data_IF_541752049307
#
_entry.id   IF_541752049307
#
_cell.length_a   1.000
_cell.length_b   1.000
_cell.length_c   1.000
_cell.angle_alpha   90.00
_cell.angle_beta   90.00
_cell.angle_gamma   90.00
#
_symmetry.space_group_name_H-M   'P 1'
#
loop_
_entity.id
_entity.type
_entity.pdbx_description
1 polymer ?
#
# COMPACT_ATOMS: atom_id res chain seq x y z
N UNK A 1 -2.37 11.26 -39.49
CA UNK A 1 -2.16 11.84 -38.47
C UNK A 1 -2.16 11.36 -37.27
N UNK A 2 -0.80 11.63 -36.97
CA UNK A 2 -0.65 10.66 -35.37
C UNK A 2 -1.75 11.68 -33.88
N UNK A 3 -2.38 10.71 -33.86
CA UNK A 3 -3.09 11.14 -32.38
C UNK A 3 -2.35 11.07 -31.30
N UNK A 4 -1.74 12.49 -30.74
CA UNK A 4 -1.26 12.64 -29.39
C UNK A 4 -1.91 11.81 -27.77
N UNK A 5 -1.25 10.66 -27.92
CA UNK A 5 -1.82 10.16 -26.35
C UNK A 5 -1.04 10.88 -25.48
N UNK A 6 -1.05 11.92 -25.68
CA UNK A 6 0.15 12.83 -23.89
C UNK A 6 -0.82 13.01 -22.92
N UNK A 7 -2.48 12.34 -23.26
CA UNK A 7 -2.98 13.38 -21.93
C UNK A 7 -2.83 12.14 -20.43
N UNK A 8 -2.46 10.67 -20.87
CA UNK A 8 -2.30 9.75 -19.91
C UNK A 8 -1.52 9.06 -19.37
N UNK A 9 -0.33 9.85 -19.39
CA UNK A 9 1.09 9.83 -19.03
C UNK A 9 1.36 10.54 -17.18
N UNK A 10 1.95 9.37 -16.47
CA UNK A 10 2.14 10.35 -15.12
C UNK A 10 3.34 11.23 -15.13
N UNK A 11 4.08 12.14 -14.92
CA UNK A 11 4.84 12.95 -14.87
C UNK A 11 5.71 12.57 -13.72
N UNK A 12 5.06 11.91 -13.04
CA UNK A 12 6.69 11.29 -11.85
C UNK A 12 7.16 9.57 -12.26
N UNK A 13 6.37 9.44 -12.89
CA UNK A 13 7.33 7.17 -13.06
C UNK A 13 7.11 7.70 -14.69
N UNK A 14 6.64 8.40 -15.69
CA UNK A 14 6.45 8.62 -16.81
C UNK A 14 5.72 7.27 -17.48
N UNK A 15 5.01 6.22 -16.83
CA UNK A 15 4.50 5.97 -17.50
C UNK A 15 2.77 5.89 -17.86
N UNK A 16 2.17 4.75 -18.13
CA UNK A 16 0.33 5.13 -18.05
C UNK A 16 -0.48 5.41 -16.95
N UNK A 17 -1.10 6.71 -17.01
CA UNK A 17 -1.81 6.46 -15.94
C UNK A 17 -2.93 5.65 -15.49
N UNK A 18 -3.29 5.10 -14.60
CA UNK A 18 -4.04 4.22 -14.53
C UNK A 18 -5.36 4.22 -13.35
N UNK A 19 -4.66 5.00 -12.30
CA UNK A 19 -5.34 6.01 -11.00
C UNK A 19 -5.39 7.22 -11.17
N UNK A 20 -5.83 8.03 -11.61
CA UNK A 20 -5.97 9.02 -12.45
C UNK A 20 -6.31 9.98 -10.53
N UNK A 21 -5.46 10.96 -10.61
CA UNK A 21 -4.86 11.82 -9.21
C UNK A 21 -5.41 13.65 -9.57
N UNK A 22 -6.12 13.75 -9.01
CA UNK A 22 -6.33 15.30 -8.80
C UNK A 22 -6.24 16.24 -7.47
N UNK A 23 -5.11 16.85 -7.68
CA UNK A 23 -4.89 18.01 -6.45
C UNK A 23 -5.46 18.68 -6.23
N UNK A 24 -6.07 19.17 -4.68
CA UNK A 24 -6.77 20.26 -4.87
C UNK A 24 -5.39 21.16 -3.72
N UNK A 25 -5.68 22.76 -3.96
CA UNK A 25 -6.44 23.05 -4.76
C UNK A 25 -6.41 23.64 -6.40
N UNK A 26 -4.87 22.98 -6.80
CA UNK A 26 -4.21 23.88 -7.75
C UNK A 26 -5.01 22.56 -8.66
N UNK A 27 -5.50 21.88 -8.93
CA UNK A 27 -6.69 20.62 -10.28
C UNK A 27 -5.55 20.09 -11.04
N UNK A 28 -4.12 20.39 -10.43
CA UNK A 28 -3.48 19.27 -11.60
C UNK A 28 -3.57 17.87 -11.36
N UNK A 29 -3.85 17.20 -12.71
CA UNK A 29 -4.10 15.67 -12.59
C UNK A 29 -3.36 15.16 -13.65
N UNK A 30 -2.25 15.07 -13.90
CA UNK A 30 -1.21 14.63 -14.67
C UNK A 30 -0.05 13.47 -13.95
N UNK A 31 -1.07 12.80 -12.84
CA UNK A 31 -0.83 12.11 -11.99
C UNK A 31 -1.05 10.40 -11.69
N UNK A 32 -0.12 9.19 -11.62
CA UNK A 32 -1.06 8.51 -10.90
C UNK A 32 -1.30 8.47 -9.21
N UNK A 33 -1.77 8.42 -9.05
CA UNK A 33 -2.36 8.49 -7.50
C UNK A 33 -1.24 7.87 -6.45
N UNK A 34 -1.04 6.64 -6.94
CA UNK A 34 0.18 5.88 -5.70
C UNK A 34 1.55 7.07 -6.02
N UNK A 35 1.65 7.59 -6.76
CA UNK A 35 2.94 8.33 -7.59
C UNK A 35 2.92 9.63 -6.88
N UNK A 36 1.58 10.42 -7.03
CA UNK A 36 1.28 11.56 -6.26
C UNK A 36 1.55 11.51 -4.66
N UNK A 37 0.86 10.44 -3.94
CA UNK A 37 0.60 10.05 -2.98
C UNK A 37 2.31 9.40 -1.88
N UNK A 38 3.12 9.43 -2.55
CA UNK A 38 4.15 8.99 -2.30
C UNK A 38 4.98 10.35 -2.53
N UNK A 39 4.95 10.95 -3.30
CA UNK A 39 5.50 12.14 -3.43
C UNK A 39 4.77 12.99 -2.57
N UNK A 40 3.43 13.14 -1.69
CA UNK A 40 2.94 14.20 -0.85
C UNK A 40 3.47 13.25 0.88
N UNK A 41 3.99 12.13 0.66
CA UNK A 41 4.81 11.71 2.25
C UNK A 41 6.06 12.62 2.42
N UNK A 42 7.00 13.00 1.38
CA UNK A 42 7.86 13.91 1.29
C UNK A 42 7.87 15.35 1.70
N UNK A 43 6.82 15.52 0.63
CA UNK A 43 6.16 17.14 0.26
C UNK A 43 5.20 17.59 -0.06
N UNK A 44 4.56 18.12 1.09
CA UNK A 44 3.15 18.67 0.83
C UNK A 44 2.54 19.86 -0.42
N UNK A 45 3.56 19.43 -1.43
CA UNK A 45 3.21 20.21 -2.45
C UNK A 45 3.31 19.76 -3.63
N UNK A 46 2.49 20.59 -4.53
CA UNK A 46 2.38 19.86 -6.33
C UNK A 46 3.86 19.68 -6.93
N UNK A 47 4.39 18.60 -7.87
CA UNK A 47 5.22 18.55 -8.28
C UNK A 47 5.02 19.49 -9.38
N UNK A 48 4.01 20.00 -10.19
CA UNK A 48 3.79 21.20 -11.38
C UNK A 48 4.24 22.59 -10.37
N UNK A 49 2.87 22.70 -10.36
CA UNK A 49 2.84 24.26 -9.63
C UNK A 49 3.21 24.94 -8.15
N UNK A 50 4.22 23.44 -7.36
CA UNK A 50 4.74 24.42 -5.48
C UNK A 50 3.82 24.15 -5.50
N UNK A 51 2.33 24.68 -5.24
CA UNK A 51 1.56 25.02 -4.51
C UNK A 51 0.87 24.29 -3.44
N UNK A 52 0.40 24.50 -2.21
CA UNK A 52 -0.12 23.45 -1.09
C UNK A 52 -0.93 22.83 -1.49
N UNK A 53 -1.11 21.40 -1.54
CA UNK A 53 -1.69 20.30 -1.44
C UNK A 53 -2.75 20.11 -0.01
N UNK A 54 -3.69 20.23 -0.10
CA UNK A 54 -5.25 19.57 1.41
C UNK A 54 -5.18 18.77 0.74
N UNK A 55 -5.80 18.20 -0.29
CA UNK A 55 -6.41 17.02 -0.54
C UNK A 55 -6.18 16.44 -2.06
N UNK A 56 -6.11 15.24 -2.22
CA UNK A 56 -6.11 14.57 -3.41
C UNK A 56 -7.28 13.60 -3.85
N UNK A 57 -8.65 13.46 -4.99
CA UNK A 57 -9.31 13.23 -5.10
C UNK A 57 -8.33 11.79 -6.38
N UNK A 58 -9.09 10.70 -6.13
CA UNK A 58 -8.93 9.36 -7.03
C UNK A 58 -9.84 8.57 -7.14
N UNK A 59 -9.83 7.35 -7.84
CA UNK A 59 -10.63 6.56 -7.95
C UNK A 59 -12.34 6.85 -8.33
N UNK A 60 -11.90 7.72 -9.79
CA UNK A 60 -13.40 8.45 -10.08
C UNK A 60 -14.33 7.33 -10.73
N UNK A 61 -14.93 6.71 -10.35
CA UNK A 61 -15.83 5.62 -10.65
C UNK A 61 -17.11 6.51 -11.81
N UNK A 62 -17.31 7.77 -11.18
CA UNK A 62 -18.49 8.65 -11.83
C UNK A 62 -18.16 9.88 -11.59
N UNK A 63 -18.22 11.18 -11.87
CA UNK A 63 -17.80 12.36 -11.99
C UNK A 63 -18.40 12.83 -10.19
N UNK A 64 -19.56 12.22 -10.07
CA UNK A 64 -19.80 12.53 -8.42
C UNK A 64 -19.49 11.37 -7.36
N UNK A 65 -18.71 10.50 -7.68
CA UNK A 65 -18.48 9.57 -7.00
C UNK A 65 -16.25 9.15 -6.98
N UNK A 66 -15.74 9.73 -6.32
CA UNK A 66 -14.32 9.75 -5.75
C UNK A 66 -14.06 9.33 -4.65
N UNK A 67 -13.18 9.13 -4.42
CA UNK A 67 -12.29 9.02 -2.91
C UNK A 67 -11.46 10.00 -2.51
N UNK A 68 -11.10 10.54 -1.57
CA UNK A 68 -10.50 11.87 -1.36
C UNK A 68 -9.58 11.41 -0.26
N UNK A 69 -8.54 11.65 -0.36
CA UNK A 69 -7.16 11.26 0.42
C UNK A 69 -7.05 12.79 0.84
N UNK A 70 -7.31 13.07 1.95
CA UNK A 70 -6.88 14.62 2.96
C UNK A 70 -5.25 14.54 3.18
N UNK A 71 -4.43 15.34 2.72
CA UNK A 71 -3.33 15.56 3.61
C UNK A 71 -2.94 16.57 4.47
N UNK A 72 -2.45 16.05 5.84
CA UNK A 72 -1.77 16.87 6.64
C UNK A 72 -0.40 17.66 6.21
N UNK A 73 -0.27 18.86 6.45
CA UNK A 73 0.76 19.42 6.04
C UNK A 73 2.52 19.36 6.75
N UNK A 74 3.56 18.70 6.22
CA UNK A 74 4.23 18.07 7.00
C UNK A 74 4.99 19.17 7.76
N UNK A 75 4.75 20.37 7.03
CA UNK A 75 5.82 21.43 7.05
C UNK A 75 4.64 22.89 7.73
N UNK A 76 4.51 23.06 9.37
CA UNK A 76 4.14 23.94 9.80
C UNK A 76 5.18 25.68 8.69
N UNK A 77 4.65 26.60 8.19
CA UNK A 77 5.32 27.58 7.84
C UNK A 77 5.47 28.49 9.13
N UNK A 78 6.91 28.51 9.43
CA UNK A 78 7.54 29.84 9.99
C UNK A 78 7.62 31.11 9.71
N UNK A 79 6.13 31.84 9.67
CA UNK A 79 5.91 32.77 9.93
C UNK A 79 5.84 33.49 11.26
N UNK A 80 7.49 33.60 11.43
CA UNK A 80 7.58 34.44 12.34
C UNK A 80 7.12 36.10 11.95
N UNK A 81 5.72 36.27 11.70
CA UNK A 81 5.28 37.59 11.89
C UNK A 81 4.87 38.48 13.68
N UNK A 82 5.93 39.34 13.63
CA UNK A 82 5.97 39.97 15.16
C UNK A 82 4.74 41.08 14.91
N UNK A 83 3.53 40.88 14.54
CA UNK A 83 3.14 42.33 14.35
C UNK A 83 1.74 42.13 13.84
N UNK A 84 0.76 41.57 15.28
CA UNK A 84 -0.75 41.83 15.33
C UNK A 84 -1.09 41.28 16.44
N UNK A 85 -0.97 41.86 17.52
CA UNK A 85 -1.89 41.91 18.60
C UNK A 85 -3.04 42.93 18.51
N UNK A 86 -4.27 41.91 18.51
CA UNK A 86 -5.43 42.64 18.61
C UNK A 86 -5.70 42.17 20.01
N UNK A 87 -5.40 43.10 20.98
CA UNK A 87 -5.83 43.06 22.27
C UNK A 87 -7.42 42.89 23.13
N UNK A 88 -7.01 41.62 23.62
CA UNK A 88 -8.51 41.08 23.99
C UNK A 88 -8.27 40.92 25.51
N UNK A 89 -8.51 42.23 26.26
CA UNK A 89 -8.91 42.53 27.47
C UNK A 89 -10.03 41.77 27.75
N UNK A 90 -10.10 40.91 28.84
CA UNK A 90 -11.03 39.80 29.19
C UNK A 90 -11.07 38.54 29.14
N UNK A 91 -10.55 37.62 29.57
CA UNK A 91 -10.90 36.10 30.27
C UNK A 91 -9.90 35.84 31.41
N UNK A 92 -10.65 35.92 32.77
CA UNK A 92 -9.78 35.70 33.88
C UNK A 92 -9.98 34.43 34.12
N UNK A 93 -10.15 33.47 33.64
CA UNK A 93 -10.16 31.84 33.74
C UNK A 93 -8.50 31.00 32.64
N UNK A 94 -7.86 30.86 32.78
CA UNK A 94 -7.08 29.83 31.73
C UNK A 94 -7.33 28.98 31.57
N UNK A 95 -8.34 28.07 30.34
CA UNK A 95 -8.67 26.77 29.90
C UNK A 95 -7.33 25.91 29.69
N UNK A 96 -6.92 25.25 30.01
CA UNK A 96 -5.34 24.49 29.77
C UNK A 96 -6.00 24.08 28.34
N UNK A 97 -4.82 24.61 27.48
CA UNK A 97 -4.69 24.30 25.69
C UNK A 97 -4.45 22.83 25.93
N UNK A 98 -5.39 21.87 25.24
CA UNK A 98 -5.33 20.42 24.70
C UNK A 98 -4.52 20.27 23.59
N UNK A 99 -3.38 19.35 23.79
CA UNK A 99 -2.98 19.74 22.95
C UNK A 99 -3.84 19.11 21.86
N UNK A 100 -3.66 19.24 20.30
CA UNK A 100 -4.82 18.88 19.57
C UNK A 100 -4.72 17.40 19.25
N UNK A 101 -4.70 16.61 19.73
CA UNK A 101 -4.75 15.06 19.34
C UNK A 101 -4.57 14.67 17.71
N UNK A 102 -3.46 14.50 17.10
CA UNK A 102 -3.28 13.73 15.54
C UNK A 102 -4.51 13.11 15.53
N UNK A 103 -5.42 14.10 14.68
CA UNK A 103 -6.63 13.02 14.05
C UNK A 103 -6.13 11.59 13.63
N UNK A 104 -6.18 10.49 14.47
CA UNK A 104 -5.97 9.01 13.49
C UNK A 104 -7.12 9.15 12.31
N UNK A 105 -5.85 9.02 11.09
CA UNK A 105 -6.36 8.91 9.78
C UNK A 105 -7.22 7.87 9.57
N UNK A 106 -8.36 7.89 9.48
CA UNK A 106 -9.20 6.44 9.02
C UNK A 106 -8.54 5.06 8.75
N UNK A 107 -8.77 4.24 9.56
CA UNK A 107 -7.83 2.96 9.59
C UNK A 107 -7.98 2.36 7.66
N UNK A 108 -9.25 2.24 7.29
CA UNK A 108 -9.53 2.14 6.07
C UNK A 108 -9.11 2.96 5.09
N UNK A 109 -8.85 4.09 4.94
CA UNK A 109 -7.91 5.27 4.12
C UNK A 109 -6.38 4.29 3.90
N UNK A 110 -6.10 4.37 5.24
CA UNK A 110 -4.67 3.80 5.25
C UNK A 110 -4.60 2.02 3.78
N UNK A 111 -5.45 1.33 4.83
CA UNK A 111 -5.45 0.11 3.60
C UNK A 111 -5.60 0.18 2.52
N UNK A 112 -6.53 0.93 2.62
CA UNK A 112 -7.11 1.29 0.68
C UNK A 112 -5.98 1.56 -0.18
N UNK A 113 -5.09 2.52 0.58
CA UNK A 113 -4.01 3.18 0.05
C UNK A 113 -2.72 1.85 -0.53
N UNK A 114 -2.70 1.59 1.02
CA UNK A 114 -1.64 0.62 0.87
C UNK A 114 -1.98 -0.49 -0.27
N UNK A 115 -3.35 -0.78 -0.20
CA UNK A 115 -3.54 -1.86 -1.35
C UNK A 115 -3.51 -1.32 -2.51
N UNK A 116 -3.71 -0.11 -2.85
CA UNK A 116 -3.63 0.61 -4.48
C UNK A 116 -1.97 1.01 -4.66
N UNK A 117 -1.23 0.65 -3.82
CA UNK A 117 0.45 0.78 -3.87
C UNK A 117 0.88 -0.65 -4.01
N UNK A 118 0.13 -2.31 -3.41
CA UNK A 118 0.83 -3.18 -3.74
C UNK A 118 0.24 -3.24 -5.40
N UNK A 119 -0.95 -2.82 -5.63
CA UNK A 119 -1.61 -3.13 -7.00
C UNK A 119 -0.32 -2.47 -8.19
N UNK A 120 -0.33 -1.34 -7.53
CA UNK A 120 1.35 -1.18 -8.63
C UNK A 120 2.27 -1.76 -8.42
N UNK A 121 2.94 -2.02 -7.42
CA UNK A 121 4.08 -2.83 -7.60
C UNK A 121 3.79 -4.37 -8.37
N UNK A 122 2.67 -4.88 -8.33
CA UNK A 122 2.13 -5.97 -9.07
C UNK A 122 2.09 -5.72 -10.62
N UNK A 123 1.70 -4.66 -10.59
CA UNK A 123 1.47 -4.59 -12.10
C UNK A 123 2.85 -3.90 -12.99
N UNK A 124 3.59 -3.43 -12.38
CA UNK A 124 5.25 -2.67 -12.97
C UNK A 124 6.10 -3.69 -12.67
N UNK A 125 5.78 -5.23 -12.01
CA UNK A 125 6.57 -5.86 -11.32
C UNK A 125 8.07 -5.63 -10.94
N UNK A 126 7.68 -4.65 -9.67
CA UNK A 126 8.79 -3.78 -9.51
C UNK A 126 9.41 -4.72 -7.86
N UNK A 127 10.56 -5.48 -8.04
CA UNK A 127 11.02 -5.91 -7.10
C UNK A 127 11.60 -5.43 -6.10
N UNK A 128 11.53 -5.74 -4.63
CA UNK A 128 12.01 -5.03 -3.47
C UNK A 128 13.59 -5.07 -3.48
N UNK A 129 14.34 -4.05 -3.56
CA UNK A 129 15.72 -3.85 -3.18
C UNK A 129 16.16 -4.87 -2.07
N UNK A 130 17.13 -5.45 -2.57
CA UNK A 130 17.93 -6.35 -1.08
C UNK A 130 18.38 -5.12 -0.07
N UNK A 131 17.49 -5.66 1.28
CA UNK A 131 17.95 -5.18 2.21
C UNK A 131 19.26 -5.46 2.74
N UNK A 132 20.29 -4.62 2.08
CA UNK A 132 21.96 -4.72 2.94
C UNK A 132 22.01 -5.88 3.91
N UNK A 133 22.95 -5.96 4.48
CA UNK A 133 23.01 -6.43 5.67
C UNK A 133 23.64 -5.45 6.38
N UNK A 134 23.00 -4.05 6.92
CA UNK A 134 23.70 -3.25 8.04
C UNK A 134 24.41 -3.58 9.37
N UNK A 135 24.92 -3.21 9.85
CA UNK A 135 26.09 -3.26 11.08
C UNK A 135 24.80 -4.47 12.09
N UNK A 136 23.77 -3.56 12.23
CA UNK A 136 22.86 -3.88 13.64
C UNK A 136 22.31 -5.07 12.87
N UNK A 137 22.02 -5.25 11.86
CA UNK A 137 21.19 -6.61 11.13
C UNK A 137 22.24 -7.40 11.03
N UNK A 138 23.54 -7.71 10.70
CA UNK A 138 24.55 -8.58 11.03
C UNK A 138 24.41 -9.67 11.47
N UNK A 139 24.33 -9.35 12.99
CA UNK A 139 23.54 -10.33 13.87
C UNK A 139 22.46 -11.26 13.83
N UNK A 140 21.17 -10.74 12.65
CA UNK A 140 20.00 -11.61 12.51
C UNK A 140 19.59 -11.76 10.93
N UNK A 141 20.61 -11.73 10.03
CA UNK A 141 21.24 -11.90 8.85
C UNK A 141 20.96 -13.92 8.99
N UNK A 142 19.80 -14.62 9.24
CA UNK A 142 19.40 -15.82 8.69
C UNK A 142 18.73 -15.93 7.85
N UNK A 143 19.52 -17.08 7.27
CA UNK A 143 18.42 -18.20 5.99
C UNK A 143 16.68 -18.12 6.57
N UNK A 144 15.67 -18.18 6.27
CA UNK A 144 14.73 -18.21 6.46
C UNK A 144 14.48 -19.95 6.22
N UNK A 145 14.52 -21.13 6.50
CA UNK A 145 14.32 -22.04 6.61
C UNK A 145 13.00 -22.85 6.41
N UNK A 146 12.39 -23.85 5.60
CA UNK A 146 11.45 -24.47 5.40
C UNK A 146 11.28 -25.05 7.10
N UNK A 147 12.24 -25.69 7.64
CA UNK A 147 12.07 -26.25 9.61
C UNK A 147 12.06 -25.02 10.45
N UNK A 148 12.59 -23.75 10.33
CA UNK A 148 12.16 -22.58 11.02
C UNK A 148 11.13 -22.11 11.31
N UNK A 149 10.46 -22.33 9.77
CA UNK A 149 8.97 -21.88 9.40
C UNK A 149 7.84 -22.84 10.29
N UNK A 150 8.21 -24.03 10.04
CA UNK A 150 7.62 -25.26 10.75
C UNK A 150 7.63 -24.99 12.34
N UNK A 151 8.52 -24.84 12.70
CA UNK A 151 8.87 -24.94 14.45
C UNK A 151 8.60 -23.61 14.61
N UNK A 152 8.52 -22.59 14.28
CA UNK A 152 7.68 -21.34 14.81
C UNK A 152 6.75 -20.20 14.61
N UNK A 153 5.71 -20.69 15.21
CA UNK A 153 4.14 -20.18 14.93
C UNK A 153 4.34 -18.34 15.15
N UNK A 154 5.39 -18.00 15.35
CA UNK A 154 5.63 -16.45 15.16
C UNK A 154 5.74 -16.18 13.64
N UNK A 155 6.88 -17.12 13.37
CA UNK A 155 7.11 -16.82 11.65
C UNK A 155 6.21 -16.98 10.76
N UNK A 156 5.17 -18.11 10.99
CA UNK A 156 3.78 -18.66 10.42
C UNK A 156 2.91 -17.46 10.20
N UNK A 157 2.55 -16.42 11.53
CA UNK A 157 1.60 -15.77 11.71
C UNK A 157 2.25 -14.23 11.06
N UNK A 158 3.32 -14.37 11.23
CA UNK A 158 4.04 -13.20 10.38
C UNK A 158 4.07 -13.02 8.86
N UNK A 159 4.16 -14.72 8.07
CA UNK A 159 3.74 -14.63 6.59
C UNK A 159 2.34 -14.86 6.47
N UNK A 160 1.39 -14.91 6.97
CA UNK A 160 -0.28 -14.74 7.16
C UNK A 160 -0.33 -13.54 7.01
N UNK A 161 0.25 -12.46 8.05
CA UNK A 161 0.03 -10.75 7.62
C UNK A 161 0.04 -10.42 6.70
N UNK A 162 1.34 -10.88 5.89
CA UNK A 162 1.62 -10.36 5.01
C UNK A 162 0.79 -10.96 3.50
N UNK A 163 0.45 -12.14 3.69
CA UNK A 163 -0.33 -13.29 2.31
C UNK A 163 -1.56 -12.51 2.50
N UNK A 164 -1.90 -12.03 3.62
CA UNK A 164 -3.43 -11.66 3.84
C UNK A 164 -3.86 -10.07 2.74
N UNK A 165 -3.05 -9.45 3.11
CA UNK A 165 -2.46 -8.41 2.15
C UNK A 165 -2.77 -8.52 0.89
N UNK A 166 -1.47 -9.10 0.41
CA UNK A 166 -0.95 -9.06 -0.90
C UNK A 166 -1.48 -9.90 -1.94
N UNK A 167 -2.71 -11.22 -1.32
CA UNK A 167 -3.57 -12.15 -1.96
C UNK A 167 -4.89 -10.72 -2.34
N UNK A 168 -5.15 -9.89 -1.51
CA UNK A 168 -6.45 -8.70 -1.89
C UNK A 168 -5.86 -8.14 -3.13
N UNK A 169 -4.44 -7.91 -3.23
CA UNK A 169 -4.20 -7.28 -4.90
C UNK A 169 -5.26 -8.43 -5.97
N UNK A 170 -4.61 -9.29 -6.08
CA UNK A 170 -5.80 -10.24 -7.13
C UNK A 170 -6.94 -10.21 -6.83
N UNK A 171 -7.48 -9.32 -7.17
CA UNK A 171 -9.39 -9.24 -7.36
C UNK A 171 -10.04 -10.35 -8.03
N UNK A 172 -9.35 -11.09 -8.62
CA UNK A 172 -10.01 -12.36 -9.38
C UNK A 172 -10.18 -13.52 -8.44
N UNK A 173 -9.08 -13.93 -7.33
CA UNK A 173 -9.35 -14.29 -6.51
C UNK A 173 -11.04 -14.00 -5.40
N UNK A 174 -11.84 -12.85 -5.57
CA UNK A 174 -12.81 -12.43 -4.90
C UNK A 174 -13.85 -12.02 -5.66
N UNK A 175 -13.93 -12.26 -7.36
CA UNK A 175 -14.75 -11.98 -8.29
C UNK A 175 -15.71 -13.25 -9.18
N UNK A 176 -15.47 -14.60 -7.76
CA UNK A 176 -16.14 -15.72 -8.65
C UNK A 176 -17.53 -15.74 -7.91
N UNK A 177 -18.48 -14.59 -8.41
CA UNK A 177 -20.35 -14.86 -8.41
C UNK A 177 -20.74 -13.68 -9.40
N UNK A 178 -20.58 -14.15 -10.47
CA UNK A 178 -21.84 -13.25 -11.93
C UNK A 178 -22.38 -14.13 -12.54
N UNK A 179 -23.08 -14.93 -11.87
CA UNK A 179 -23.93 -15.33 -13.24
C UNK A 179 -25.75 -14.76 -12.50
N UNK A 180 -26.06 -13.76 -13.46
CA UNK A 180 -27.23 -13.12 -13.49
C UNK A 180 -28.94 -14.08 -13.25
N UNK A 181 -29.28 -14.78 -12.24
CA UNK A 181 -30.56 -14.85 -12.86
C UNK A 181 -31.44 -14.83 -10.77
N UNK A 182 -31.95 -13.69 -11.05
CA UNK A 182 -33.53 -14.29 -10.30
C UNK A 182 -33.36 -14.73 -8.89
N UNK A 183 -33.94 -13.58 -8.02
CA UNK A 183 -34.73 -13.91 -6.71
C UNK A 183 -34.25 -14.72 -5.76
N UNK A 184 -34.63 -13.93 -5.11
CA UNK A 184 -34.26 -14.69 -2.94
C UNK A 184 -33.45 -15.60 -2.54
N UNK A 185 -32.59 -15.08 -1.93
CA UNK A 185 -32.28 -15.38 -0.30
C UNK A 185 -30.83 -14.33 -0.29
N UNK A 186 -30.80 -14.04 1.10
CA UNK A 186 -29.41 -13.69 1.68
C UNK A 186 -28.60 -14.26 2.19
N UNK A 187 -27.09 -14.92 1.18
CA UNK A 187 -26.31 -15.24 1.91
C UNK A 187 -24.55 -15.57 0.64
N UNK A 188 -24.95 -14.62 0.00
CA UNK A 188 -23.52 -14.52 -0.69
C UNK A 188 -22.55 -13.57 -0.77
N UNK A 189 -22.04 -13.32 0.84
CA UNK A 189 -21.23 -12.40 1.49
C UNK A 189 -19.76 -13.68 1.62
N UNK A 190 -20.21 -14.68 1.80
CA UNK A 190 -19.22 -15.76 2.38
C UNK A 190 -17.84 -16.66 1.55
N UNK A 191 -18.44 -17.05 0.48
CA UNK A 191 -17.45 -17.79 -0.55
C UNK A 191 -16.43 -17.08 -1.72
N UNK A 192 -16.14 -15.71 -1.02
CA UNK A 192 -15.20 -14.61 -1.81
C UNK A 192 -14.18 -14.58 -1.33
N UNK A 193 -14.00 -14.75 0.28
CA UNK A 193 -12.87 -15.36 0.97
C UNK A 193 -12.31 -16.75 1.39
N UNK A 194 -12.94 -17.56 0.21
CA UNK A 194 -12.80 -18.78 0.55
C UNK A 194 -11.41 -19.41 0.03
N UNK A 195 -11.80 -18.68 -1.51
CA UNK A 195 -10.14 -19.27 -2.31
C UNK A 195 -9.07 -18.70 -1.84
N UNK A 196 -9.27 -16.96 -1.63
CA UNK A 196 -8.02 -16.28 -0.79
C UNK A 196 -7.66 -17.11 0.25
N UNK A 197 -8.78 -17.62 1.26
CA UNK A 197 -7.90 -18.17 2.40
C UNK A 197 -7.42 -19.52 2.49
N UNK A 198 -7.97 -20.09 1.48
CA UNK A 198 -7.72 -21.61 1.05
C UNK A 198 -5.89 -21.57 0.68
N UNK A 199 -6.03 -20.24 -0.37
CA UNK A 199 -4.38 -20.11 -1.06
C UNK A 199 -3.26 -19.83 0.01
N UNK A 200 -3.80 -18.77 0.83
CA UNK A 200 -3.56 -18.09 2.49
C UNK A 200 -2.84 -19.67 2.73
N UNK A 201 -3.78 -20.52 3.20
CA UNK A 201 -3.72 -21.80 3.93
C UNK A 201 -2.68 -22.71 3.28
N UNK A 202 -2.67 -22.94 2.00
CA UNK A 202 -1.84 -23.72 1.00
C UNK A 202 -0.49 -23.20 1.15
N UNK A 203 0.01 -21.49 0.95
CA UNK A 203 0.89 -21.16 0.62
C UNK A 203 1.66 -20.99 1.90
N UNK A 204 1.28 -21.06 3.33
CA UNK A 204 1.73 -21.22 4.61
C UNK A 204 1.94 -22.95 4.92
N UNK A 205 1.08 -23.77 4.24
CA UNK A 205 1.46 -25.10 4.40
C UNK A 205 3.14 -25.51 3.38
N UNK A 206 2.98 -25.06 2.20
CA UNK A 206 3.78 -25.14 1.77
C UNK A 206 5.36 -24.60 2.14
N UNK A 207 5.43 -23.36 2.92
CA UNK A 207 6.28 -22.56 3.04
C UNK A 207 7.33 -23.57 4.53
N UNK A 208 6.81 -24.47 4.76
CA UNK A 208 6.65 -25.26 5.96
C UNK A 208 7.49 -26.65 5.24
N UNK A 209 7.53 -27.10 4.18
CA UNK A 209 7.98 -28.12 3.52
C UNK A 209 8.96 -27.38 2.05
N UNK A 210 8.87 -25.93 1.38
CA UNK A 210 9.15 -26.23 0.39
C UNK A 210 10.54 -24.88 0.60
N UNK A 211 11.92 -24.60 0.06
CA UNK A 211 12.09 -23.29 0.36
C UNK A 211 11.84 -22.00 -0.72
N UNK A 212 11.54 -20.84 0.21
CA UNK A 212 11.34 -19.76 -0.89
C UNK A 212 12.52 -19.55 -2.18
N UNK A 213 13.47 -19.77 -1.67
CA UNK A 213 15.05 -19.48 -2.14
C UNK A 213 15.60 -20.61 -2.80
N UNK A 214 14.66 -21.82 -2.99
CA UNK A 214 14.87 -22.78 -3.55
C UNK A 214 15.62 -23.23 -5.02
N UNK A 215 17.09 -23.10 -5.22
CA UNK A 215 17.01 -23.30 -7.07
C UNK A 215 16.63 -24.11 -7.96
N UNK A 216 15.63 -25.18 -7.24
CA UNK A 216 14.61 -26.03 -8.26
C UNK A 216 13.25 -25.19 -8.60
N UNK A 217 12.93 -23.90 -8.17
CA UNK A 217 12.12 -23.28 -8.55
C UNK A 217 10.23 -23.68 -8.31
N UNK A 218 10.90 -24.73 -7.11
CA UNK A 218 9.62 -25.55 -6.59
C UNK A 218 8.23 -24.58 -6.34
N UNK A 219 8.69 -23.98 -5.65
CA UNK A 219 7.84 -22.62 -4.86
C UNK A 219 7.24 -21.74 -5.51
N UNK A 220 7.70 -21.68 -6.77
CA UNK A 220 7.44 -20.59 -8.14
C UNK A 220 6.52 -21.50 -8.89
N UNK A 221 6.21 -23.06 -8.66
CA UNK A 221 5.87 -23.57 -10.38
C UNK A 221 4.33 -23.65 -8.97
N UNK A 222 4.44 -23.77 -8.06
CA UNK A 222 3.41 -24.07 -6.85
C UNK A 222 2.42 -23.06 -6.33
N UNK A 223 3.07 -21.91 -6.81
CA UNK A 223 2.34 -20.83 -6.26
C UNK A 223 1.63 -20.30 -7.70
N UNK A 224 2.55 -20.39 -8.65
CA UNK A 224 2.29 -20.04 -10.16
C UNK A 224 1.52 -20.92 -11.07
N UNK A 225 1.01 -21.19 -10.67
CA UNK A 225 -0.44 -22.21 -10.50
C UNK A 225 -1.65 -21.00 -10.73
N UNK A 226 -1.99 -20.88 -9.59
CA UNK A 226 -3.34 -19.69 -9.03
C UNK A 226 -2.58 -18.53 -9.40
N UNK A 227 -1.49 -17.79 -9.14
CA UNK A 227 -1.09 -16.48 -9.27
C UNK A 227 -0.71 -15.87 -10.62
N UNK A 228 0.15 -16.86 -11.69
CA UNK A 228 1.06 -16.93 -13.06
C UNK A 228 2.08 -16.65 -12.70
N UNK A 229 3.17 -17.19 -12.83
CA UNK A 229 4.45 -17.36 -12.88
C UNK A 229 5.18 -15.98 -12.70
N UNK A 230 4.64 -15.07 -13.04
CA UNK A 230 5.39 -13.91 -12.81
C UNK A 230 5.09 -13.03 -11.83
N UNK A 231 3.84 -12.80 -11.56
CA UNK A 231 3.49 -12.32 -9.47
C UNK A 231 3.99 -13.57 -8.53
N UNK A 232 3.69 -14.74 -8.85
CA UNK A 232 4.19 -15.95 -7.75
C UNK A 232 5.79 -15.63 -7.47
N UNK A 233 6.60 -15.31 -8.77
CA UNK A 233 7.86 -14.94 -8.18
C UNK A 233 8.37 -13.58 -7.61
N UNK A 234 7.57 -12.48 -7.86
CA UNK A 234 7.88 -11.27 -7.16
C UNK A 234 7.34 -11.55 -5.83
N UNK A 235 5.53 -12.24 -5.64
CA UNK A 235 5.22 -12.46 -3.85
C UNK A 235 6.06 -13.27 -3.24
N UNK A 236 7.07 -14.43 -3.99
CA UNK A 236 7.87 -15.38 -2.86
C UNK A 236 9.50 -14.07 -2.60
N UNK A 237 9.78 -13.51 -3.31
CA UNK A 237 10.51 -12.12 -3.16
C UNK A 237 10.17 -11.54 -2.23
N UNK A 238 9.45 -10.91 -2.26
CA UNK A 238 8.75 -9.96 -1.64
C UNK A 238 8.43 -10.28 -0.11
N UNK A 239 7.81 -12.00 0.21
CA UNK A 239 7.71 -12.26 1.00
C UNK A 239 8.71 -13.23 1.78
N UNK A 240 9.68 -12.92 1.22
CA UNK A 240 11.26 -13.84 2.03
C UNK A 240 11.69 -12.10 2.07
N UNK A 241 11.90 -11.23 1.78
CA UNK A 241 12.32 -9.66 2.25
C UNK A 241 11.20 -9.26 3.48
N UNK A 242 9.95 -9.69 3.42
CA UNK A 242 9.43 -9.01 4.41
C UNK A 242 9.52 -10.13 5.69
N UNK A 243 9.62 -11.70 5.68
CA UNK A 243 10.00 -12.36 6.57
C UNK A 243 11.36 -12.22 7.25
N UNK A 244 12.31 -12.04 6.52
CA UNK A 244 13.79 -11.41 6.84
C UNK A 244 14.07 -10.18 7.59
N UNK A 245 12.90 -9.11 7.35
CA UNK A 245 12.94 -8.05 8.05
C UNK A 245 13.00 -7.73 9.50
N UNK A 246 13.27 -6.81 10.16
CA UNK A 246 13.06 -6.80 11.64
C UNK A 246 11.45 -6.22 11.70
N UNK A 247 10.25 -5.64 10.63
CA UNK A 247 9.33 -5.05 11.17
C UNK A 247 8.07 -6.64 11.50
N UNK A 248 7.42 -6.20 11.98
CA UNK A 248 6.12 -6.66 12.77
C UNK A 248 4.85 -6.09 11.63
N UNK A 249 4.54 -4.91 11.54
CA UNK A 249 4.07 -4.04 11.48
C UNK A 249 3.84 -4.23 9.76
N UNK A 250 2.94 -4.42 8.60
CA UNK A 250 2.80 -4.12 7.17
C UNK A 250 3.23 -2.78 7.14
N UNK A 251 2.56 -1.85 8.00
CA UNK A 251 2.99 -0.53 7.71
C UNK A 251 4.21 0.57 7.86
N UNK A 252 4.96 -0.33 8.39
CA UNK A 252 6.76 0.29 9.26
C UNK A 252 7.62 -0.48 7.87
N UNK A 253 7.26 -1.96 7.15
CA UNK A 253 7.87 -2.55 6.16
C UNK A 253 7.80 -1.47 4.83
N UNK A 254 6.27 -1.18 4.41
CA UNK A 254 5.79 -0.21 3.56
C UNK A 254 6.56 1.14 3.54
N UNK A 255 6.91 1.46 4.64
CA UNK A 255 7.75 3.10 5.03
C UNK A 255 9.32 2.73 4.41
N UNK A 256 9.21 1.73 4.92
CA UNK A 256 11.05 1.35 4.42
C UNK A 256 11.18 0.87 3.49
N UNK A 257 10.92 -0.26 2.69
CA UNK A 257 10.76 -0.98 1.51
C UNK A 257 10.85 0.05 0.20
N UNK A 258 11.96 -0.16 0.02
CA UNK A 258 12.38 0.19 -1.59
C UNK A 258 12.63 -0.19 -3.12
N UNK A 259 12.03 -0.03 -4.05
CA UNK A 259 11.51 -0.88 -5.31
C UNK A 259 12.21 -0.27 -6.59
#
# INVERSE_FOLDING_TARGET
ASKDTSGDTCVICLSTITDRAITAPCNHYTFDFICLVSWLQQRSTCPLCKAQISSVQYDFASPTNFKTHTIHRTHLPSHSDPSRHPFSLHAPYGLPHRPRRPTRAPEHTVLDTSLLRRRHIYRHNLYSHHVGSNPSSRSRYRDITPCLIAASPALQSKARTFLRRELRVFTFLYNNTSEPLSSSAPSAAATTSSNAEFLLAYIVAMLKKVDIKGSDGRAEDIVGEFLGRRNARLLLHELGAWMRSPFEKLRDWDREVQY
#
